data_IF_059716458301
#
_entry.id   IF_059716458301
#
_cell.length_a   1.000
_cell.length_b   1.000
_cell.length_c   1.000
_cell.angle_alpha   90.00
_cell.angle_beta   90.00
_cell.angle_gamma   90.00
#
_symmetry.space_group_name_H-M   'P 1'
#
loop_
_entity.id
_entity.type
_entity.pdbx_description
1 polymer ?
#
# COMPACT_ATOMS: atom_id res chain seq x y z
N UNK A 1 -54.38 -15.31 -50.65
CA UNK A 1 -52.94 -15.38 -50.72
C UNK A 1 -52.15 -14.35 -49.53
N UNK A 2 -51.68 -15.08 -48.21
CA UNK A 2 -51.18 -13.65 -47.45
C UNK A 2 -49.43 -14.27 -47.47
N UNK A 3 -48.85 -13.33 -48.26
CA UNK A 3 -47.51 -13.91 -48.24
C UNK A 3 -46.90 -13.82 -46.72
N UNK A 4 -45.85 -14.52 -46.53
CA UNK A 4 -45.67 -14.82 -45.22
C UNK A 4 -44.42 -13.55 -44.54
N UNK A 5 -44.66 -12.87 -43.68
CA UNK A 5 -44.54 -11.61 -43.04
C UNK A 5 -43.25 -12.04 -42.29
N UNK A 6 -43.29 -13.34 -41.67
CA UNK A 6 -42.36 -14.18 -40.69
C UNK A 6 -41.28 -15.03 -40.64
N UNK A 7 -40.74 -14.23 -41.98
CA UNK A 7 -39.05 -14.64 -42.52
C UNK A 7 -38.05 -13.16 -41.94
N UNK A 8 -38.59 -12.41 -42.08
CA UNK A 8 -37.86 -11.10 -41.91
C UNK A 8 -37.75 -10.93 -40.60
N UNK A 9 -38.22 -11.03 -39.88
CA UNK A 9 -37.91 -10.50 -38.42
C UNK A 9 -37.07 -11.58 -37.56
N UNK A 10 -37.23 -12.81 -37.58
CA UNK A 10 -36.44 -13.92 -37.12
C UNK A 10 -34.67 -13.82 -37.38
N UNK A 11 -34.13 -13.01 -38.70
CA UNK A 11 -33.00 -12.31 -38.82
C UNK A 11 -32.65 -11.42 -38.00
N UNK A 12 -33.64 -10.40 -37.72
CA UNK A 12 -33.05 -9.27 -36.98
C UNK A 12 -33.51 -9.36 -35.40
N UNK A 13 -34.62 -10.69 -34.59
CA UNK A 13 -34.30 -11.49 -33.98
C UNK A 13 -33.45 -11.48 -32.92
N UNK A 14 -32.44 -12.66 -34.25
CA UNK A 14 -31.13 -13.27 -33.93
C UNK A 14 -29.99 -12.27 -33.98
N UNK A 15 -30.45 -11.29 -34.37
CA UNK A 15 -29.03 -10.26 -34.46
C UNK A 15 -29.16 -9.34 -33.27
N UNK A 16 -30.25 -9.43 -32.45
CA UNK A 16 -30.77 -8.58 -31.00
C UNK A 16 -30.31 -9.28 -30.19
N UNK A 17 -30.18 -11.12 -29.96
CA UNK A 17 -29.55 -12.24 -29.37
C UNK A 17 -28.22 -12.02 -29.71
N UNK A 18 -27.77 -11.65 -30.51
CA UNK A 18 -26.32 -11.67 -30.38
C UNK A 18 -25.77 -10.47 -30.14
N UNK A 19 -26.24 -9.61 -30.33
CA UNK A 19 -25.31 -7.98 -29.46
C UNK A 19 -25.53 -8.02 -28.35
N UNK A 20 -27.39 -8.50 -27.47
CA UNK A 20 -27.36 -8.79 -26.51
C UNK A 20 -26.26 -9.30 -25.55
N UNK A 21 -26.19 -10.85 -26.06
CA UNK A 21 -24.96 -11.47 -25.74
C UNK A 21 -23.92 -11.31 -25.65
N UNK A 22 -23.00 -9.93 -27.23
CA UNK A 22 -21.68 -9.88 -26.89
C UNK A 22 -22.22 -8.26 -25.93
N UNK A 23 -22.50 -8.00 -25.36
CA UNK A 23 -23.23 -7.24 -24.87
C UNK A 23 -22.69 -7.69 -23.25
N UNK A 24 -23.56 -8.24 -22.80
CA UNK A 24 -23.48 -8.98 -21.37
C UNK A 24 -21.99 -9.97 -21.38
N UNK A 25 -21.42 -10.39 -22.31
CA UNK A 25 -19.87 -11.14 -22.45
C UNK A 25 -18.91 -9.79 -22.25
N UNK A 26 -19.23 -8.66 -22.67
CA UNK A 26 -17.84 -7.34 -22.88
C UNK A 26 -18.40 -6.55 -21.39
N UNK A 27 -19.35 -6.65 -21.19
CA UNK A 27 -19.84 -5.72 -19.54
C UNK A 27 -18.71 -6.02 -18.55
N UNK A 28 -18.93 -7.41 -17.79
CA UNK A 28 -18.18 -7.61 -17.15
C UNK A 28 -16.53 -7.18 -17.40
N UNK A 29 -15.86 -7.43 -18.02
CA UNK A 29 -14.64 -7.09 -18.90
C UNK A 29 -14.43 -5.72 -18.66
N UNK A 30 -15.31 -5.22 -19.09
CA UNK A 30 -15.50 -3.15 -18.85
C UNK A 30 -14.99 -2.99 -17.60
N UNK A 31 -16.18 -3.51 -16.80
CA UNK A 31 -16.20 -3.27 -15.38
C UNK A 31 -14.97 -3.53 -14.78
N UNK A 32 -14.42 -4.45 -15.30
CA UNK A 32 -12.63 -5.20 -14.30
C UNK A 32 -11.89 -3.75 -14.85
N UNK A 33 -12.08 -3.39 -15.85
CA UNK A 33 -10.75 -2.18 -16.38
C UNK A 33 -11.87 -0.93 -16.31
N UNK A 34 -12.48 -0.77 -15.77
CA UNK A 34 -12.71 0.53 -14.97
C UNK A 34 -12.42 0.53 -13.51
N UNK A 35 -12.50 -0.51 -12.70
CA UNK A 35 -12.65 -1.00 -10.83
C UNK A 35 -11.11 0.43 -10.69
N UNK A 36 -11.42 0.92 -9.52
CA UNK A 36 -10.86 1.97 -9.18
C UNK A 36 -9.02 0.77 -8.79
N UNK A 37 -7.60 0.87 -8.93
CA UNK A 37 -7.01 -0.29 -8.02
C UNK A 37 -6.98 -0.04 -6.43
N UNK A 38 -7.08 -1.04 -6.32
CA UNK A 38 -7.47 -2.12 -5.23
C UNK A 38 -6.46 -1.57 -3.80
N UNK A 39 -5.57 -0.99 -4.53
CA UNK A 39 -4.74 -0.32 -3.52
C UNK A 39 -5.25 1.38 -2.95
N UNK A 40 -5.27 1.39 -4.09
CA UNK A 40 -5.80 3.21 -4.20
C UNK A 40 -6.85 3.17 -3.36
N UNK A 41 -8.26 2.24 -3.61
CA UNK A 41 -9.11 2.45 -3.49
C UNK A 41 -9.15 1.79 -1.59
N UNK A 42 -8.16 1.36 -0.85
CA UNK A 42 -8.00 0.82 0.08
C UNK A 42 -7.40 2.03 1.08
N UNK A 43 -6.19 2.81 0.40
CA UNK A 43 -5.75 3.72 0.97
C UNK A 43 -6.86 5.45 1.04
N UNK A 44 -8.01 4.95 -0.18
CA UNK A 44 -8.62 6.65 0.02
C UNK A 44 -9.71 6.05 1.61
N UNK A 45 -9.69 4.41 1.52
CA UNK A 45 -10.66 4.52 3.30
C UNK A 45 -9.56 4.81 4.23
N UNK A 46 -8.29 4.83 3.93
CA UNK A 46 -7.79 5.10 5.20
C UNK A 46 -8.04 6.56 5.46
N UNK A 47 -7.60 7.21 3.88
CA UNK A 47 -8.10 9.03 4.54
C UNK A 47 -9.38 9.07 4.97
N UNK A 48 -10.47 8.75 4.86
CA UNK A 48 -11.81 8.57 5.32
C UNK A 48 -11.82 8.52 6.60
N UNK A 49 -11.70 7.90 7.23
CA UNK A 49 -11.24 7.42 8.49
C UNK A 49 -10.20 8.04 9.22
N UNK A 50 -9.60 8.49 8.93
CA UNK A 50 -8.59 9.87 9.25
C UNK A 50 -7.37 9.75 10.20
N UNK A 51 -7.58 8.03 10.57
CA UNK A 51 -7.06 7.52 11.68
C UNK A 51 -6.68 5.92 11.56
N UNK A 52 -4.85 5.52 11.54
CA UNK A 52 -4.86 3.86 11.08
C UNK A 52 -3.36 3.78 12.26
N UNK A 53 -3.43 2.42 12.28
CA UNK A 53 -2.31 2.29 13.26
C UNK A 53 -1.59 1.66 12.21
N UNK A 54 -0.19 1.18 12.36
CA UNK A 54 0.93 0.09 11.66
C UNK A 54 2.19 -0.65 12.27
N UNK A 55 2.17 -1.68 11.56
CA UNK A 55 3.04 -2.45 12.55
C UNK A 55 3.88 -3.44 11.17
N UNK A 56 5.20 -3.27 11.22
CA UNK A 56 6.13 -3.46 10.17
C UNK A 56 7.03 -3.96 10.04
N UNK A 57 7.89 -5.42 9.72
CA UNK A 57 9.07 -5.36 9.48
C UNK A 57 9.68 -4.94 8.09
N UNK A 58 11.08 -4.41 7.85
CA UNK A 58 11.79 -4.13 7.03
C UNK A 58 13.21 -5.02 7.42
N UNK A 59 13.85 -5.49 6.30
CA UNK A 59 14.73 -6.23 5.71
C UNK A 59 15.26 -5.41 4.92
N UNK A 60 16.57 -4.48 4.91
CA UNK A 60 17.61 -4.09 4.51
C UNK A 60 18.30 -5.01 3.76
N UNK A 61 18.88 -5.35 2.71
CA UNK A 61 19.49 -5.94 1.76
C UNK A 61 20.96 -5.05 1.39
N UNK A 62 21.73 -4.71 1.60
CA UNK A 62 22.66 -4.55 1.08
C UNK A 62 24.10 -5.11 0.15
N UNK A 63 23.56 -5.47 -1.14
CA UNK A 63 24.92 -6.35 -1.77
C UNK A 63 26.00 -5.30 -2.27
N UNK A 64 27.10 -5.29 -2.36
CA UNK A 64 27.95 -4.70 -3.04
C UNK A 64 28.10 -5.09 -4.36
N UNK A 65 28.16 -4.38 -5.45
CA UNK A 65 28.17 -4.84 -6.61
C UNK A 65 29.68 -5.42 -7.37
N UNK A 66 30.09 -6.21 -7.65
CA UNK A 66 31.00 -6.80 -8.40
C UNK A 66 31.85 -5.99 -9.40
N UNK A 67 33.09 -5.25 -8.28
CA UNK A 67 33.93 -4.54 -9.07
C UNK A 67 35.06 -4.52 -7.87
N UNK A 68 36.61 -3.98 -8.85
CA UNK A 68 37.71 -4.44 -8.17
C UNK A 68 37.75 -3.54 -6.76
N UNK A 69 37.39 -2.71 -6.73
CA UNK A 69 36.86 -1.62 -5.25
C UNK A 69 35.75 -2.40 -4.71
N UNK A 70 35.07 -3.44 -4.73
CA UNK A 70 34.45 -4.20 -4.04
C UNK A 70 34.83 -5.85 -3.35
N UNK A 71 36.16 -5.91 -3.52
CA UNK A 71 36.81 -6.91 -3.27
C UNK A 71 36.95 -7.49 -1.95
N UNK A 72 36.16 -8.35 -1.29
CA UNK A 72 36.44 -8.21 0.36
C UNK A 72 35.29 -8.16 1.39
N UNK A 73 34.29 -7.10 0.36
CA UNK A 73 33.15 -6.73 0.66
C UNK A 73 31.85 -7.81 1.11
N UNK A 74 31.05 -7.89 1.86
CA UNK A 74 30.30 -9.27 1.70
C UNK A 74 28.51 -7.96 2.03
N UNK A 75 27.67 -9.14 1.51
CA UNK A 75 26.50 -8.48 1.63
C UNK A 75 26.36 -8.38 2.78
N UNK A 76 25.59 -7.13 3.69
CA UNK A 76 25.13 -6.85 5.24
C UNK A 76 23.48 -7.25 4.45
N UNK A 77 22.72 -7.68 5.75
CA UNK A 77 21.59 -7.60 6.32
C UNK A 77 21.20 -6.69 7.12
N UNK A 78 20.17 -5.68 7.64
CA UNK A 78 19.65 -4.78 7.98
C UNK A 78 18.71 -5.23 8.24
N UNK A 79 17.68 -5.64 9.63
CA UNK A 79 16.52 -6.00 10.08
C UNK A 79 15.96 -4.73 11.09
N UNK A 80 15.07 -4.33 10.53
CA UNK A 80 13.75 -2.83 11.53
C UNK A 80 12.32 -3.79 11.77
N UNK A 81 11.98 -3.04 13.14
CA UNK A 81 10.99 -3.41 13.09
C UNK A 81 10.22 -1.84 13.45
N UNK A 82 8.98 -1.52 12.65
CA UNK A 82 8.57 0.09 12.87
C UNK A 82 7.03 -0.31 13.42
N UNK A 83 6.87 0.36 14.47
CA UNK A 83 5.35 0.11 15.07
C UNK A 83 4.64 1.81 15.15
N UNK A 84 3.55 1.99 14.95
CA UNK A 84 3.26 3.86 15.56
C UNK A 84 1.96 4.11 14.35
N UNK A 85 1.27 5.27 15.15
CA UNK A 85 -0.41 5.41 14.49
C UNK A 85 -0.33 6.46 13.69
N UNK A 86 -0.95 6.86 13.02
CA UNK A 86 -1.28 8.16 12.07
C UNK A 86 -2.66 8.62 12.12
N UNK A 87 -2.91 10.05 12.90
CA UNK A 87 -4.06 10.61 13.14
C UNK A 87 -3.86 11.87 11.64
N UNK A 88 -4.55 11.30 10.58
CA UNK A 88 -4.43 13.08 9.83
C UNK A 88 -5.48 13.55 9.81
N UNK A 89 -6.25 13.72 10.72
CA UNK A 89 -7.13 14.96 11.27
C UNK A 89 -6.22 16.01 11.75
N UNK A 90 -5.46 15.63 13.39
CA UNK A 90 -4.61 16.39 13.98
C UNK A 90 -3.33 16.61 12.96
N UNK A 91 -2.92 15.86 11.76
CA UNK A 91 -1.45 15.72 11.57
C UNK A 91 -0.83 15.36 12.34
N UNK A 92 -0.58 14.13 12.69
CA UNK A 92 0.02 13.88 14.47
C UNK A 92 0.58 12.19 13.78
N UNK A 93 1.50 11.95 13.38
CA UNK A 93 2.61 10.75 13.43
C UNK A 93 3.39 10.44 13.84
N UNK A 94 3.23 8.89 15.38
CA UNK A 94 3.78 8.29 16.50
C UNK A 94 4.18 7.40 15.57
N UNK A 95 5.61 7.08 15.80
CA UNK A 95 6.22 5.77 15.54
C UNK A 95 7.21 5.27 16.22
N UNK A 96 7.81 3.79 16.14
CA UNK A 96 8.52 3.70 17.29
C UNK A 96 9.28 2.15 16.44
N UNK A 97 10.65 3.04 15.95
CA UNK A 97 11.65 2.05 15.55
C UNK A 97 12.67 0.90 16.41
N UNK A 98 12.49 -0.13 15.97
CA UNK A 98 13.54 -1.11 16.65
C UNK A 98 14.66 -1.70 15.71
N UNK A 99 15.83 -1.38 16.18
CA UNK A 99 17.24 -1.89 15.37
C UNK A 99 17.48 -3.18 15.61
N UNK A 100 18.50 -4.45 14.77
CA UNK A 100 18.35 -5.67 15.78
C UNK A 100 19.53 -5.20 16.64
N UNK A 101 18.92 -5.76 18.01
CA UNK A 101 19.52 -5.65 19.02
C UNK A 101 18.46 -4.96 20.44
N UNK A 102 17.64 -3.97 19.68
CA UNK A 102 16.56 -3.68 20.99
C UNK A 102 15.15 -4.34 20.62
N UNK A 103 14.90 -4.73 22.08
CA UNK A 103 13.74 -5.49 21.86
C UNK A 103 12.66 -4.88 21.94
N UNK A 104 11.63 -5.17 21.24
CA UNK A 104 10.02 -5.07 20.80
C UNK A 104 9.30 -4.83 22.32
N UNK A 105 9.73 -6.55 23.08
CA UNK A 105 9.35 -6.16 24.80
C UNK A 105 9.60 -5.63 25.64
N UNK A 106 11.01 -4.48 25.12
CA UNK A 106 11.41 -3.38 25.78
C UNK A 106 11.31 -1.98 24.89
N UNK A 107 9.94 -1.10 25.48
CA UNK A 107 9.75 -0.01 24.52
C UNK A 107 10.29 0.76 24.53
N UNK A 108 11.23 1.28 25.66
CA UNK A 108 13.00 1.63 26.00
C UNK A 108 13.74 1.45 25.04
N UNK A 109 13.99 0.53 24.30
CA UNK A 109 15.06 0.36 23.29
C UNK A 109 14.83 0.70 22.41
N UNK A 110 13.71 0.93 22.03
CA UNK A 110 13.40 1.77 20.64
C UNK A 110 14.08 3.13 20.59
N UNK A 111 14.10 3.66 18.84
CA UNK A 111 14.04 5.29 18.83
C UNK A 111 12.69 5.45 18.47
N UNK A 112 12.07 6.29 19.17
CA UNK A 112 10.76 7.44 19.05
C UNK A 112 10.85 8.58 18.31
N UNK A 113 9.73 8.39 17.19
CA UNK A 113 9.53 9.92 16.60
C UNK A 113 8.36 10.38 16.38
N UNK A 114 8.08 11.96 16.76
CA UNK A 114 6.71 12.34 16.42
C UNK A 114 7.05 13.47 15.49
N UNK A 115 5.64 13.48 14.61
CA UNK A 115 5.63 14.26 13.99
C UNK A 115 4.24 15.23 14.14
N UNK A 116 4.38 16.35 14.63
CA UNK A 116 2.92 17.10 14.74
C UNK A 116 3.00 18.19 14.36
N UNK A 117 2.29 18.55 13.27
CA UNK A 117 1.59 19.96 12.68
C UNK A 117 2.94 20.20 11.46
N UNK A 118 3.88 18.84 11.24
CA UNK A 118 5.01 19.22 10.47
C UNK A 118 6.25 19.28 10.97
N UNK A 119 5.87 19.73 12.42
CA UNK A 119 7.16 19.52 13.47
C UNK A 119 7.89 17.90 13.64
N UNK A 120 9.28 17.53 12.89
CA UNK A 120 9.33 16.04 13.59
C UNK A 120 10.45 16.19 14.84
N UNK A 121 10.71 15.48 15.85
CA UNK A 121 11.16 15.13 16.94
C UNK A 121 11.64 14.31 17.04
N UNK A 122 12.62 13.80 17.79
CA UNK A 122 13.51 12.17 18.06
C UNK A 122 13.24 12.03 19.31
N UNK A 123 13.11 11.04 19.84
CA UNK A 123 13.76 10.34 21.22
C UNK A 123 14.45 9.08 21.35
N UNK A 124 14.97 8.80 22.57
CA UNK A 124 15.29 7.47 22.53
C UNK A 124 14.88 7.30 24.11
N UNK A 125 14.77 5.94 24.28
CA UNK A 125 13.61 6.11 25.65
C UNK A 125 13.03 6.81 26.13
N UNK A 126 13.49 7.03 27.17
CA UNK A 126 12.86 8.00 28.28
C UNK A 126 14.05 9.01 28.36
N UNK A 127 14.41 9.78 27.04
CA UNK A 127 15.22 10.56 26.81
C UNK A 127 14.43 12.27 26.43
N UNK A 128 14.97 12.97 26.46
CA UNK A 128 14.10 14.65 26.05
C UNK A 128 13.74 14.19 24.41
N UNK A 129 13.15 15.04 23.84
CA UNK A 129 12.58 15.17 23.07
C UNK A 129 13.24 16.09 22.21
N UNK A 130 14.20 16.23 20.98
CA UNK A 130 14.82 17.02 19.95
C UNK A 130 14.04 16.89 18.68
N UNK A 131 14.13 18.28 18.66
CA UNK A 131 14.07 18.42 17.31
C UNK A 131 15.24 17.65 16.15
N UNK A 132 14.16 16.83 15.02
CA UNK A 132 15.04 16.78 14.02
C UNK A 132 14.12 17.00 12.51
N UNK A 133 15.00 18.28 12.24
CA UNK A 133 14.54 18.67 10.91
C UNK A 133 15.08 18.17 9.83
N UNK A 134 14.36 17.84 8.71
CA UNK A 134 14.04 17.10 7.70
C UNK A 134 13.64 15.37 7.88
N UNK A 135 13.47 15.10 9.03
CA UNK A 135 12.77 13.82 9.20
C UNK A 135 11.81 13.70 8.57
N UNK A 136 10.54 15.11 8.50
CA UNK A 136 9.58 15.10 8.43
C UNK A 136 9.16 14.45 6.75
N UNK A 137 9.88 15.04 6.01
CA UNK A 137 9.85 14.98 4.69
C UNK A 137 10.39 13.40 4.16
N UNK A 138 10.93 12.87 5.25
CA UNK A 138 11.76 11.40 4.74
C UNK A 138 10.86 10.52 5.34
N UNK A 139 10.06 10.53 6.75
CA UNK A 139 9.35 8.88 7.07
C UNK A 139 7.97 9.62 6.40
N UNK A 140 7.41 10.71 6.89
CA UNK A 140 5.91 10.83 6.28
C UNK A 140 5.46 12.18 5.42
N UNK A 141 5.63 12.15 4.25
CA UNK A 141 5.72 13.46 3.50
C UNK A 141 4.00 13.78 3.75
N UNK A 142 3.48 15.44 3.58
CA UNK A 142 2.58 15.76 4.41
C UNK A 142 2.12 14.99 6.13
N UNK A 143 2.75 14.25 6.47
CA UNK A 143 2.24 13.71 7.50
C UNK A 143 1.29 12.59 7.56
N UNK A 144 1.55 11.75 6.07
CA UNK A 144 0.87 10.73 6.28
C UNK A 144 1.91 9.30 6.04
N UNK A 145 2.65 8.53 7.06
CA UNK A 145 2.98 7.25 6.55
C UNK A 145 2.79 6.38 5.30
N UNK A 146 1.75 6.28 5.05
CA UNK A 146 1.21 5.24 4.05
C UNK A 146 0.83 6.40 2.68
N UNK A 147 1.50 7.91 2.65
CA UNK A 147 1.35 8.63 1.75
C UNK A 147 1.94 8.48 0.63
N UNK A 148 3.03 7.79 0.56
CA UNK A 148 3.49 6.58 -0.62
C UNK A 148 2.59 6.27 -2.02
N UNK A 149 1.26 5.33 -0.77
CA UNK A 149 0.31 4.88 -1.77
C UNK A 149 0.33 5.99 -2.88
N UNK A 150 0.10 6.88 -2.80
CA UNK A 150 -0.62 7.70 -3.83
C UNK A 150 0.56 7.61 -5.44
N UNK A 151 1.47 7.66 -4.94
CA UNK A 151 2.78 7.04 -6.52
C UNK A 151 2.32 5.72 -6.77
N UNK A 152 1.95 4.69 -6.52
CA UNK A 152 2.06 3.38 -7.00
C UNK A 152 1.06 3.63 -8.06
N UNK A 153 1.91 3.04 -8.82
CA UNK A 153 2.22 1.99 -10.01
C UNK A 153 2.00 0.16 -10.15
N UNK A 154 1.61 0.11 -11.39
CA UNK A 154 1.97 -1.39 -11.84
C UNK A 154 1.18 -2.38 -10.87
N UNK A 155 0.15 -2.27 -10.37
CA UNK A 155 -0.70 -3.04 -8.99
C UNK A 155 -0.79 -4.75 -9.87
N UNK A 156 -0.27 -5.37 -9.10
CA UNK A 156 -0.95 -7.10 -9.06
C UNK A 156 -1.03 -7.92 -7.97
N UNK A 157 -1.84 -8.42 -8.30
CA UNK A 157 -2.81 -8.99 -6.99
C UNK A 157 -2.32 -10.42 -6.63
N UNK A 158 -1.86 -10.81 -5.76
CA UNK A 158 -1.57 -12.66 -5.95
C UNK A 158 -3.04 -13.10 -5.45
N UNK A 159 -2.64 -14.32 -5.31
CA UNK A 159 -3.60 -15.45 -4.63
C UNK A 159 -4.13 -14.80 -3.69
N UNK A 160 -5.62 -14.89 -3.49
CA UNK A 160 -6.02 -14.91 -1.68
C UNK A 160 -5.34 -15.82 -0.58
N UNK A 161 -5.26 -14.81 0.50
CA UNK A 161 -4.39 -15.40 1.61
C UNK A 161 -5.30 -15.15 2.98
N UNK A 162 -5.15 -15.99 3.57
CA UNK A 162 -5.65 -16.40 4.89
C UNK A 162 -5.29 -16.46 6.12
N UNK A 163 -4.94 -14.88 7.34
CA UNK A 163 -4.13 -15.34 8.62
C UNK A 163 -4.29 -14.96 9.62
N UNK A 164 -4.67 -15.33 10.99
CA UNK A 164 -4.88 -14.99 11.90
C UNK A 164 -6.65 -14.42 12.09
N UNK A 165 -7.31 -15.27 10.94
CA UNK A 165 -8.96 -15.05 11.13
C UNK A 165 -8.91 -14.20 10.01
N UNK A 166 -8.10 -13.44 9.23
CA UNK A 166 -8.23 -12.28 8.29
C UNK A 166 -8.01 -12.68 6.61
N UNK A 167 -9.15 -12.94 6.33
CA UNK A 167 -8.51 -13.18 4.67
C UNK A 167 -8.46 -11.03 3.61
N UNK A 168 -7.12 -11.35 3.46
CA UNK A 168 -6.70 -10.46 2.35
C UNK A 168 -6.21 -11.10 1.34
N UNK A 169 -5.80 -9.94 0.53
CA UNK A 169 -4.96 -10.28 -1.08
C UNK A 169 -3.74 -9.45 -0.76
N UNK A 170 -2.72 -10.23 -1.00
CA UNK A 170 -1.22 -9.64 -1.40
C UNK A 170 -1.27 -9.16 -2.47
N UNK A 171 -0.72 -7.53 -2.47
CA UNK A 171 -0.46 -7.04 -4.02
C UNK A 171 1.24 -6.82 -3.94
N UNK A 172 1.67 -7.01 -5.44
CA UNK A 172 3.24 -6.06 -5.73
C UNK A 172 2.95 -5.01 -6.11
N UNK A 173 3.65 -3.81 -6.26
CA UNK A 173 3.09 -2.72 -7.12
C UNK A 173 4.93 -2.03 -7.43
N UNK A 174 4.64 -0.69 -7.87
CA UNK A 174 6.18 0.11 -8.17
C UNK A 174 5.72 1.50 -7.60
N UNK A 175 7.05 1.92 -7.34
CA UNK A 175 6.54 3.70 -6.64
C UNK A 175 7.63 4.38 -7.02
#
# INVERSE_FOLDING_TARGET
MPRSMTRITLPYALLCIILFACALAVLPRAHAAFAPDPVAAAWQRVQERGAYSFDSDVVQTTTPSASVANIGLSSREQRLHLAGQNDLRSNSTQMRLWTAGGSVLQAESGVEARLVNGKAQLRQGDGAWHDAPGLSETLAPAGDFLGYLAAVRDVQGHAPESRAGVSFTRYTFRV
#
